data_IF_971172814974
#
_entry.id   IF_971172814974
#
_cell.length_a   1.000
_cell.length_b   1.000
_cell.length_c   1.000
_cell.angle_alpha   90.00
_cell.angle_beta   90.00
_cell.angle_gamma   90.00
#
_symmetry.space_group_name_H-M   'P 1'
#
loop_
_entity.id
_entity.type
_entity.pdbx_description
1 polymer ?
#
# COMPACT_ATOMS: atom_id res chain seq x y z
N UNK A 1 4.06 -2.13 -5.35
CA UNK A 1 4.61 -1.21 -6.55
C UNK A 1 4.00 0.22 -6.53
N UNK A 2 4.45 1.07 -6.12
CA UNK A 2 4.11 2.71 -6.95
C UNK A 2 4.79 2.62 -8.18
N UNK A 3 4.55 2.08 -9.58
CA UNK A 3 5.03 2.09 -10.49
C UNK A 3 5.54 3.20 -11.02
N UNK A 4 6.35 3.68 -10.70
CA UNK A 4 7.16 4.80 -11.57
C UNK A 4 8.35 4.42 -12.47
N UNK A 5 7.71 3.22 -13.08
CA UNK A 5 8.54 2.48 -14.31
C UNK A 5 7.84 2.97 -15.55
N UNK A 6 7.12 4.25 -15.68
CA UNK A 6 6.91 4.97 -16.72
C UNK A 6 7.18 6.47 -17.00
N UNK A 7 7.75 6.54 -17.90
CA UNK A 7 8.82 8.16 -18.07
C UNK A 7 7.23 8.63 -18.41
N UNK A 8 5.86 8.56 -18.07
CA UNK A 8 5.00 9.24 -18.52
C UNK A 8 4.86 9.16 -19.96
N UNK A 9 3.60 9.81 -20.63
CA UNK A 9 3.35 9.85 -21.93
C UNK A 9 4.34 11.01 -22.45
N UNK A 10 5.01 12.12 -21.99
CA UNK A 10 5.92 12.68 -22.70
C UNK A 10 7.36 11.83 -22.30
N UNK A 11 7.38 10.66 -22.29
CA UNK A 11 9.15 9.97 -22.16
C UNK A 11 9.77 10.34 -21.01
N UNK A 12 9.33 11.72 -20.73
CA UNK A 12 10.44 12.58 -20.00
C UNK A 12 10.39 12.67 -18.31
N UNK A 13 9.09 12.08 -17.67
CA UNK A 13 9.21 12.08 -16.24
C UNK A 13 9.86 11.71 -15.61
N UNK A 14 10.27 10.73 -15.96
CA UNK A 14 11.54 10.33 -14.45
C UNK A 14 13.06 10.59 -15.09
N UNK A 15 13.24 11.86 -14.00
CA UNK A 15 15.16 11.83 -13.95
C UNK A 15 15.58 10.86 -14.18
N UNK A 16 15.39 9.74 -12.70
CA UNK A 16 16.66 8.75 -12.57
C UNK A 16 15.91 7.73 -12.48
N UNK A 17 15.56 6.55 -12.67
CA UNK A 17 15.38 5.10 -12.62
C UNK A 17 15.91 4.39 -12.02
N UNK A 18 15.69 3.79 -10.92
CA UNK A 18 16.33 2.95 -9.66
C UNK A 18 15.53 1.55 -9.38
N UNK A 19 15.39 0.78 -9.94
CA UNK A 19 14.41 -0.55 -9.67
C UNK A 19 14.93 -1.90 -9.67
N UNK A 20 15.93 -2.11 -8.84
CA UNK A 20 16.68 -3.15 -8.63
C UNK A 20 15.63 -4.37 -8.47
N UNK A 21 15.52 -5.32 -9.23
CA UNK A 21 14.36 -6.75 -8.72
C UNK A 21 14.70 -7.52 -8.25
N UNK A 22 13.46 -7.43 -6.63
CA UNK A 22 14.39 -8.48 -5.94
C UNK A 22 14.73 -9.64 -5.63
N UNK A 23 14.53 -10.13 -7.15
CA UNK A 23 14.73 -11.85 -7.04
C UNK A 23 15.74 -12.18 -7.88
N UNK A 24 17.04 -11.01 -8.23
CA UNK A 24 18.11 -11.11 -9.04
C UNK A 24 19.06 -11.27 -8.50
N UNK A 25 19.15 -10.91 -7.26
CA UNK A 25 20.53 -11.80 -7.02
C UNK A 25 20.38 -13.28 -6.27
N UNK A 26 21.62 -13.93 -6.32
CA UNK A 26 21.46 -16.07 -6.25
C UNK A 26 20.41 -16.47 -4.90
N UNK A 27 19.52 -15.50 -3.96
CA UNK A 27 18.98 -15.86 -2.80
C UNK A 27 17.51 -15.15 -3.09
N UNK A 28 16.75 -15.92 -3.05
CA UNK A 28 15.09 -15.30 -3.52
C UNK A 28 14.64 -14.41 -2.05
N UNK A 29 15.02 -13.52 -1.94
CA UNK A 29 14.72 -12.37 -0.66
C UNK A 29 13.40 -12.38 -0.02
N UNK A 30 12.65 -12.84 -0.90
CA UNK A 30 11.14 -13.04 -0.52
C UNK A 30 10.90 -13.71 0.57
N UNK A 31 11.74 -15.21 0.57
CA UNK A 31 11.89 -16.27 1.94
C UNK A 31 11.91 -16.10 3.46
N UNK A 32 12.74 -14.76 3.30
CA UNK A 32 13.28 -14.57 4.58
C UNK A 32 13.46 -12.94 4.55
N UNK A 33 12.29 -12.65 5.57
CA UNK A 33 12.36 -11.00 5.79
C UNK A 33 14.09 -10.16 5.93
N UNK A 34 14.75 -10.75 6.62
CA UNK A 34 15.73 -9.98 7.43
C UNK A 34 16.58 -9.89 5.57
N UNK A 35 16.98 -10.78 4.56
CA UNK A 35 16.92 -10.25 3.45
C UNK A 35 16.50 -9.22 2.56
N UNK A 36 14.84 -9.39 2.90
CA UNK A 36 14.40 -7.96 2.02
C UNK A 36 14.97 -7.24 2.69
N UNK A 37 15.25 -6.85 3.46
CA UNK A 37 16.40 -5.29 4.48
C UNK A 37 17.41 -4.82 3.60
N UNK A 38 18.21 -5.67 3.46
CA UNK A 38 19.43 -5.71 2.30
C UNK A 38 18.88 -4.86 0.70
N UNK A 39 18.11 -5.92 0.25
CA UNK A 39 17.00 -5.28 -0.78
C UNK A 39 16.13 -3.56 -0.24
N UNK A 40 15.75 -3.23 0.54
CA UNK A 40 14.97 -1.86 0.70
C UNK A 40 16.63 -0.73 0.95
N UNK A 41 17.86 -1.57 1.68
CA UNK A 41 18.65 -0.76 1.85
C UNK A 41 19.08 -0.25 0.28
N UNK A 42 19.26 -1.09 -0.10
CA UNK A 42 19.49 0.13 -1.84
C UNK A 42 18.85 0.74 -2.09
N UNK A 43 17.68 0.92 -2.02
CA UNK A 43 16.51 2.09 -2.39
C UNK A 43 16.96 3.25 -1.15
N UNK A 44 17.13 2.85 -0.17
CA UNK A 44 17.52 3.76 0.99
C UNK A 44 18.63 4.35 0.58
N UNK A 45 19.39 4.40 -0.40
CA UNK A 45 21.08 4.82 -0.63
C UNK A 45 20.58 5.16 -1.78
N UNK A 46 20.02 4.56 -2.93
CA UNK A 46 19.50 5.87 -3.82
C UNK A 46 18.77 6.71 -3.25
N UNK A 47 18.17 6.67 -2.73
CA UNK A 47 17.20 8.15 -2.27
C UNK A 47 18.14 8.96 -1.45
N UNK A 48 18.78 8.88 -0.61
CA UNK A 48 19.91 9.54 -0.02
C UNK A 48 20.72 9.70 -0.77
N UNK A 49 20.95 9.55 -2.08
CA UNK A 49 22.10 10.15 -3.07
C UNK A 49 21.53 11.17 -3.75
N UNK A 50 20.28 10.94 -4.25
CA UNK A 50 19.44 12.28 -5.06
C UNK A 50 18.95 13.64 -3.92
N UNK A 51 18.91 13.12 -1.95
CA UNK A 51 18.85 14.27 -1.51
C UNK A 51 19.94 14.78 -1.34
N UNK A 52 21.14 14.23 -1.77
CA UNK A 52 22.62 15.38 -2.05
C UNK A 52 22.91 15.72 -2.77
N UNK A 53 22.30 15.72 -3.75
CA UNK A 53 22.40 15.90 -5.68
C UNK A 53 23.79 15.10 -6.14
N UNK A 54 23.50 13.63 -5.77
CA UNK A 54 24.20 12.83 -6.51
C UNK A 54 22.99 11.50 -7.14
N UNK A 55 23.36 11.20 -8.21
CA UNK A 55 22.65 9.65 -8.68
C UNK A 55 23.12 8.25 -8.08
N UNK A 56 22.53 7.39 -7.92
CA UNK A 56 22.69 6.17 -7.40
C UNK A 56 23.60 5.76 -7.86
N UNK A 57 24.44 5.94 -9.09
CA UNK A 57 25.70 5.22 -9.52
C UNK A 57 26.80 6.59 -9.24
N UNK A 58 27.11 7.23 -8.13
CA UNK A 58 27.51 8.57 -7.88
C UNK A 58 28.21 10.04 -8.74
N UNK A 59 27.26 9.86 -9.27
CA UNK A 59 27.73 10.72 -10.12
C UNK A 59 26.77 12.23 -9.63
N UNK A 60 27.33 13.38 -10.17
CA UNK A 60 26.50 14.68 -10.01
C UNK A 60 25.29 14.36 -10.71
N UNK A 61 24.24 15.32 -10.12
CA UNK A 61 22.81 15.19 -10.41
C UNK A 61 22.27 16.09 -9.51
N UNK A 62 20.78 16.46 -10.81
CA UNK A 62 20.02 17.60 -10.62
C UNK A 62 18.93 16.94 -9.53
N UNK A 63 18.92 17.54 -7.95
CA UNK A 63 17.57 16.92 -7.45
C UNK A 63 16.49 16.82 -7.78
N UNK A 64 15.76 15.69 -7.95
CA UNK A 64 14.64 15.78 -8.77
C UNK A 64 13.58 16.74 -7.44
N UNK A 65 12.30 16.75 -7.81
CA UNK A 65 11.57 17.50 -7.15
C UNK A 65 10.64 16.40 -6.53
N UNK A 66 10.15 15.42 -6.91
CA UNK A 66 9.89 14.32 -6.43
C UNK A 66 10.79 13.27 -6.39
N UNK A 67 10.78 12.47 -5.20
CA UNK A 67 11.65 11.32 -4.72
C UNK A 67 10.73 10.08 -4.11
N UNK A 68 11.27 9.14 -3.80
CA UNK A 68 10.85 8.35 -3.52
C UNK A 68 11.09 6.55 -3.60
N UNK A 69 10.17 5.58 -2.79
CA UNK A 69 10.70 4.18 -2.74
C UNK A 69 9.73 3.32 -2.12
N UNK A 70 9.94 1.90 -1.66
CA UNK A 70 8.92 1.40 -1.13
C UNK A 70 9.97 0.42 -0.37
N UNK A 71 9.34 -0.17 1.03
CA UNK A 71 9.96 -0.80 1.93
C UNK A 71 9.68 -1.88 1.88
N UNK A 72 10.24 -3.42 1.50
CA UNK A 72 9.87 -5.15 1.56
C UNK A 72 10.07 -5.31 2.72
N UNK A 73 10.74 -5.21 3.60
CA UNK A 73 11.38 -5.74 4.62
C UNK A 73 10.46 -6.37 5.51
N UNK A 74 9.21 -6.17 5.92
CA UNK A 74 8.34 -6.42 6.50
C UNK A 74 7.57 -7.56 5.28
N UNK A 75 7.67 -8.95 5.43
CA UNK A 75 6.63 -9.93 4.98
C UNK A 75 5.74 -10.19 6.16
N UNK A 76 4.36 -10.32 5.84
CA UNK A 76 3.54 -10.46 6.94
C UNK A 76 3.35 -11.93 6.88
N UNK A 77 3.14 -12.20 5.55
CA UNK A 77 2.99 -13.36 4.85
C UNK A 77 3.63 -14.50 5.60
N UNK A 78 4.70 -14.59 6.06
CA UNK A 78 5.70 -15.47 6.41
C UNK A 78 6.07 -15.11 8.05
N UNK A 79 5.89 -14.17 8.29
CA UNK A 79 6.63 -13.64 9.18
C UNK A 79 5.54 -13.24 10.53
N UNK A 80 4.04 -13.20 10.26
CA UNK A 80 3.42 -12.88 10.66
C UNK A 80 3.73 -11.23 10.91
N UNK A 81 2.77 -10.72 11.98
CA UNK A 81 2.81 -8.84 12.38
C UNK A 81 2.92 -8.69 13.80
N UNK A 82 2.19 -9.31 14.76
CA UNK A 82 1.75 -8.88 15.88
C UNK A 82 1.76 -10.53 17.05
N UNK A 83 2.08 -10.43 18.25
CA UNK A 83 1.93 -11.28 19.16
C UNK A 83 0.87 -12.05 19.23
N UNK A 84 0.37 -13.04 20.00
CA UNK A 84 -0.84 -13.95 20.08
C UNK A 84 -2.16 -12.78 20.86
N UNK A 85 -1.67 -11.67 20.86
CA UNK A 85 -2.78 -10.31 21.74
C UNK A 85 -3.16 -10.11 20.44
N UNK A 86 -2.76 -9.56 19.35
CA UNK A 86 -2.75 -9.13 18.27
C UNK A 86 -3.06 -7.92 18.38
N UNK A 87 -2.08 -7.19 18.97
CA UNK A 87 -1.41 -5.99 19.19
C UNK A 87 -0.18 -5.27 19.35
N UNK A 88 0.51 -6.03 20.10
CA UNK A 88 1.70 -5.91 20.55
C UNK A 88 2.58 -6.42 19.08
N UNK A 89 3.32 -5.64 18.55
CA UNK A 89 4.61 -6.19 17.53
C UNK A 89 5.44 -7.12 17.68
N UNK A 90 5.76 -8.34 16.87
CA UNK A 90 6.59 -9.11 17.06
C UNK A 90 7.93 -8.29 16.88
N UNK A 91 8.61 -9.57 17.11
CA UNK A 91 10.39 -8.93 16.76
C UNK A 91 10.79 -8.13 15.12
N UNK A 92 10.09 -8.92 14.08
CA UNK A 92 10.34 -8.47 13.08
C UNK A 92 9.91 -7.04 12.65
N UNK A 93 8.25 -7.39 12.99
CA UNK A 93 7.62 -5.93 12.51
C UNK A 93 8.28 -4.64 13.27
N UNK A 94 8.91 -4.98 14.80
CA UNK A 94 9.64 -4.19 15.54
C UNK A 94 10.88 -3.79 14.54
N UNK A 95 12.06 -4.76 14.17
CA UNK A 95 13.02 -4.45 13.36
C UNK A 95 12.98 -3.42 12.17
N UNK A 96 11.48 -4.11 11.60
CA UNK A 96 11.54 -3.35 10.56
C UNK A 96 10.93 -1.96 10.04
N UNK A 97 10.42 -1.67 11.99
CA UNK A 97 9.79 -0.73 11.89
C UNK A 97 11.19 0.65 12.15
N UNK A 98 11.85 -0.13 12.80
CA UNK A 98 13.04 0.56 13.56
C UNK A 98 14.15 0.46 12.14
N UNK A 99 14.34 0.04 11.42
CA UNK A 99 14.94 0.38 9.97
C UNK A 99 14.05 1.50 9.09
N UNK A 100 13.23 1.43 9.03
CA UNK A 100 12.23 2.70 8.85
C UNK A 100 12.26 3.57 9.33
N UNK A 101 12.21 3.90 10.79
CA UNK A 101 12.80 4.68 11.32
C UNK A 101 14.09 5.05 10.97
N UNK A 102 15.33 4.89 11.25
CA UNK A 102 16.62 4.51 10.84
C UNK A 102 16.68 5.24 9.47
N UNK A 103 15.89 4.70 8.46
CA UNK A 103 16.20 5.21 7.25
C UNK A 103 15.38 6.29 7.00
N UNK A 104 14.68 6.94 7.49
CA UNK A 104 14.11 8.43 7.55
C UNK A 104 15.05 9.33 8.18
N UNK A 105 15.95 8.88 9.19
CA UNK A 105 16.77 9.35 9.90
C UNK A 105 17.96 10.06 9.11
N UNK A 106 18.61 8.77 8.37
CA UNK A 106 19.51 8.85 6.56
C UNK A 106 18.58 9.41 5.63
N UNK A 107 17.93 9.34 5.53
CA UNK A 107 17.29 10.64 4.74
C UNK A 107 17.35 12.43 4.85
N UNK A 108 16.80 12.49 6.45
CA UNK A 108 17.17 13.67 6.88
C UNK A 108 18.24 14.45 6.90
N UNK A 109 19.53 13.69 7.33
CA UNK A 109 20.47 13.82 7.03
C UNK A 109 21.01 14.07 5.56
N UNK A 110 20.99 13.49 4.54
CA UNK A 110 21.26 13.43 3.32
C UNK A 110 20.60 14.55 2.89
N UNK A 111 19.29 15.31 2.98
CA UNK A 111 18.75 16.45 2.84
C UNK A 111 19.62 17.51 3.75
N UNK A 112 20.22 17.66 4.68
CA UNK A 112 21.28 18.46 5.29
C UNK A 112 22.45 18.63 4.55
N UNK A 113 23.12 17.32 3.80
CA UNK A 113 24.15 17.71 3.35
C UNK A 113 23.87 18.20 2.04
N UNK A 114 22.54 18.12 1.84
CA UNK A 114 22.50 18.54 0.07
C UNK A 114 22.04 19.99 -0.05
N UNK A 115 22.18 19.98 1.31
CA UNK A 115 21.33 21.78 1.90
C UNK A 115 19.89 22.22 1.07
N UNK A 116 18.94 20.99 1.05
CA UNK A 116 18.09 21.16 0.91
C UNK A 116 16.59 20.34 1.86
N UNK A 117 17.19 20.24 3.30
CA UNK A 117 16.43 20.25 4.96
C UNK A 117 15.26 21.10 5.08
N UNK A 118 15.35 22.39 4.78
CA UNK A 118 14.65 23.08 4.62
C UNK A 118 13.27 23.40 3.95
N UNK A 119 13.28 23.04 2.60
CA UNK A 119 12.93 22.53 1.54
C UNK A 119 12.25 20.98 1.28
N UNK A 120 12.47 20.06 2.17
CA UNK A 120 12.13 18.79 1.81
C UNK A 120 10.89 18.09 3.07
N UNK A 121 9.68 18.47 2.12
CA UNK A 121 8.53 17.46 3.03
C UNK A 121 9.01 15.97 2.23
N UNK A 122 8.50 15.42 4.01
CA UNK A 122 8.58 13.75 4.30
C UNK A 122 7.25 13.34 3.97
N UNK A 123 7.00 11.85 3.32
CA UNK A 123 5.67 11.05 3.44
C UNK A 123 5.96 9.94 3.67
N UNK A 124 5.29 9.19 4.41
CA UNK A 124 5.36 8.41 5.02
C UNK A 124 3.93 7.59 4.91
N UNK A 125 3.60 6.33 4.20
CA UNK A 125 2.15 5.76 4.50
C UNK A 125 2.60 4.27 3.52
N UNK A 126 1.57 3.45 3.65
CA UNK A 126 1.54 1.75 2.87
C UNK A 126 0.24 1.46 1.86
N UNK A 127 0.51 0.93 1.44
CA UNK A 127 -0.52 0.73 -0.23
C UNK A 127 -1.87 0.17 0.86
N UNK A 128 -1.24 -1.01 1.39
CA UNK A 128 -2.82 -1.93 2.54
C UNK A 128 -1.87 -1.98 3.77
N UNK A 129 -2.79 -2.87 4.64
CA UNK A 129 -2.62 -3.54 6.02
C UNK A 129 -2.61 -4.74 5.82
N UNK A 130 -2.67 -5.32 6.76
CA UNK A 130 -2.88 -7.16 6.64
C UNK A 130 -3.87 -7.61 7.44
N UNK A 131 -4.40 -8.60 7.45
CA UNK A 131 -5.16 -9.53 8.05
C UNK A 131 -5.03 -11.20 8.07
N UNK A 132 -5.02 -11.53 9.15
CA UNK A 132 -5.46 -10.90 10.57
C UNK A 132 -4.38 -10.01 11.30
N UNK A 133 -4.60 -8.97 12.05
CA UNK A 133 -3.63 -8.92 12.95
C UNK A 133 -3.54 -9.92 14.66
N UNK A 134 -4.48 -10.63 14.98
CA UNK A 134 -4.53 -11.66 15.89
C UNK A 134 -3.89 -13.29 15.27
N UNK A 135 -3.11 -13.72 15.40
CA UNK A 135 -2.62 -15.06 14.82
C UNK A 135 -3.87 -16.06 14.78
N UNK A 136 -4.46 -16.34 16.15
CA UNK A 136 -5.49 -17.00 16.64
C UNK A 136 -7.16 -17.07 15.63
N UNK A 137 -7.17 -15.92 14.86
CA UNK A 137 -8.08 -15.55 13.80
C UNK A 137 -7.59 -15.87 12.39
N UNK A 138 -6.48 -16.84 12.09
CA UNK A 138 -6.06 -17.41 11.15
C UNK A 138 -7.34 -18.07 10.78
N UNK A 139 -7.83 -18.56 9.33
CA UNK A 139 -8.44 -19.38 8.96
C UNK A 139 -8.12 -19.34 7.30
N UNK A 140 -7.32 -21.15 6.83
CA UNK A 140 -7.08 -21.23 5.98
C UNK A 140 -8.61 -21.84 5.18
N UNK A 141 -8.99 -21.34 3.95
CA UNK A 141 -9.70 -22.14 2.84
C UNK A 141 -9.16 -22.82 2.20
N UNK A 142 -10.00 -23.61 1.38
CA UNK A 142 -9.15 -24.14 -0.12
C UNK A 142 -10.00 -22.83 -1.00
N UNK A 143 -9.01 -22.41 -1.56
CA UNK A 143 -9.51 -21.81 -3.01
C UNK A 143 -10.21 -22.26 -3.95
N UNK A 144 -10.25 -23.59 -3.84
CA UNK A 144 -11.54 -24.33 -5.11
C UNK A 144 -13.09 -24.44 -4.51
N UNK A 145 -12.97 -23.84 -3.47
CA UNK A 145 -14.16 -24.26 -2.81
C UNK A 145 -15.38 -22.77 -3.11
N UNK A 146 -15.17 -21.70 -3.95
CA UNK A 146 -15.50 -20.60 -4.25
C UNK A 146 -15.85 -20.71 -5.84
N UNK A 147 -14.52 -20.80 -7.16
CA UNK A 147 -15.01 -21.96 -8.24
C UNK A 147 -15.96 -23.12 -7.99
N UNK A 148 -16.14 -23.60 -7.20
CA UNK A 148 -16.50 -24.62 -7.46
C UNK A 148 -18.09 -24.84 -7.08
N UNK A 149 -18.47 -24.02 -6.39
CA UNK A 149 -20.01 -23.57 -6.00
C UNK A 149 -20.09 -22.42 -6.96
N UNK A 150 -19.81 -21.88 -8.06
CA UNK A 150 -19.92 -21.21 -8.83
C UNK A 150 -20.14 -21.72 -10.46
N UNK A 151 -19.47 -22.78 -10.16
CA UNK A 151 -19.46 -23.91 -11.80
C UNK A 151 -21.05 -24.99 -11.51
N UNK A 152 -21.08 -25.08 -10.28
CA UNK A 152 -22.12 -26.03 -9.85
C UNK A 152 -23.53 -25.08 -10.33
N UNK A 153 -23.51 -23.64 -10.38
CA UNK A 153 -24.63 -22.91 -10.30
C UNK A 153 -25.52 -22.50 -11.55
N UNK A 154 -24.06 -23.10 -12.99
CA UNK A 154 -24.44 -22.42 -14.01
C UNK A 154 -24.14 -21.16 -14.74
N UNK A 155 -23.40 -20.48 -14.02
CA UNK A 155 -22.87 -19.00 -13.66
C UNK A 155 -23.56 -17.94 -14.64
N UNK A 156 -24.44 -17.22 -13.81
CA UNK A 156 -24.94 -15.60 -14.33
C UNK A 156 -24.25 -15.16 -13.05
N UNK A 157 -23.99 -13.79 -13.26
CA UNK A 157 -23.80 -12.83 -12.02
C UNK A 157 -24.93 -12.94 -10.93
N UNK A 158 -26.46 -13.07 -11.34
CA UNK A 158 -27.56 -12.88 -10.33
C UNK A 158 -27.60 -14.03 -9.81
N UNK A 159 -26.98 -15.06 -10.27
CA UNK A 159 -27.51 -16.95 -9.58
C UNK A 159 -26.20 -17.30 -9.05
N UNK A 160 -24.89 -16.21 -9.16
CA UNK A 160 -23.62 -16.50 -8.64
C UNK A 160 -24.07 -15.99 -7.67
N UNK A 161 -24.58 -14.52 -7.34
CA UNK A 161 -24.77 -13.96 -6.09
C UNK A 161 -25.53 -14.32 -4.80
N UNK A 162 -26.73 -15.29 -5.43
CA UNK A 162 -27.40 -15.75 -4.59
C UNK A 162 -26.66 -17.49 -4.10
N UNK A 163 -25.84 -18.08 -5.09
CA UNK A 163 -25.27 -19.07 -4.55
C UNK A 163 -24.32 -18.77 -3.19
N UNK A 164 -23.79 -17.84 -3.40
CA UNK A 164 -22.68 -17.06 -2.53
C UNK A 164 -23.16 -16.40 -0.73
N UNK A 165 -24.18 -16.05 -1.42
CA UNK A 165 -25.27 -15.90 -0.37
C UNK A 165 -26.12 -17.08 0.31
N UNK A 166 -26.62 -17.53 -0.23
CA UNK A 166 -26.75 -19.04 0.22
C UNK A 166 -25.79 -20.03 1.00
N UNK A 167 -24.86 -19.58 0.72
CA UNK A 167 -23.70 -20.60 1.50
C UNK A 167 -22.42 -19.17 1.87
N UNK A 168 -22.84 -18.71 2.26
CA UNK A 168 -21.75 -17.53 3.27
C UNK A 168 -21.36 -18.43 4.04
N UNK A 169 -22.16 -18.48 5.28
CA UNK A 169 -21.47 -19.30 6.39
C UNK A 169 -20.47 -20.37 5.68
N UNK A 170 -20.06 -21.59 5.10
CA UNK A 170 -19.45 -22.05 4.94
C UNK A 170 -18.60 -21.90 3.84
N UNK A 171 -18.67 -20.74 3.21
CA UNK A 171 -17.54 -19.89 2.54
C UNK A 171 -17.08 -19.29 3.21
N UNK A 172 -17.27 -19.25 4.33
CA UNK A 172 -16.64 -17.80 5.32
C UNK A 172 -16.76 -16.03 4.99
N UNK A 173 -17.91 -16.02 3.82
CA UNK A 173 -18.16 -14.85 3.35
C UNK A 173 -19.25 -14.01 4.50
N UNK A 174 -18.32 -13.08 4.65
CA UNK A 174 -18.97 -11.67 5.24
C UNK A 174 -20.19 -11.32 5.03
N UNK A 175 -19.93 -10.28 3.36
CA UNK A 175 -20.99 -10.20 2.73
C UNK A 175 -20.55 -10.24 1.40
N UNK A 176 -21.55 -10.08 0.57
CA UNK A 176 -22.04 -10.49 -1.06
C UNK A 176 -22.10 -9.28 -1.74
N UNK A 177 -21.34 -8.60 -2.56
CA UNK A 177 -21.81 -7.02 -2.98
C UNK A 177 -22.33 -7.23 -4.56
N UNK A 178 -23.40 -7.32 -4.83
CA UNK A 178 -23.87 -7.29 -6.27
C UNK A 178 -25.00 -6.00 -6.38
N UNK A 179 -24.88 -5.55 -7.63
CA UNK A 179 -26.06 -4.45 -8.22
C UNK A 179 -25.42 -3.01 -7.32
N UNK A 180 -26.76 -2.63 -7.39
CA UNK A 180 -26.10 -1.52 -6.98
C UNK A 180 -25.51 -1.31 -5.38
N UNK A 181 -25.32 -2.39 -4.88
CA UNK A 181 -24.66 -2.68 -3.42
C UNK A 181 -22.72 -2.68 -3.29
N UNK A 182 -22.09 -2.70 -5.10
CA UNK A 182 -21.12 -2.37 -5.29
C UNK A 182 -20.82 -0.82 -4.85
N UNK A 183 -21.35 -0.19 -5.70
CA UNK A 183 -21.79 1.28 -5.71
C UNK A 183 -21.71 1.60 -4.17
N UNK A 184 -22.36 1.35 -3.02
CA UNK A 184 -22.50 1.57 -1.45
C UNK A 184 -21.00 0.66 -0.76
N UNK A 185 -20.41 -0.11 -1.23
CA UNK A 185 -19.24 -1.31 -0.69
C UNK A 185 -18.43 -0.29 -1.15
N UNK A 186 -18.34 0.90 -1.21
CA UNK A 186 -16.75 1.72 -1.63
C UNK A 186 -16.23 1.51 -3.19
N UNK A 187 -17.23 0.91 -3.70
CA UNK A 187 -17.20 1.05 -5.72
C UNK A 187 -17.67 1.94 -6.20
N UNK A 188 -17.98 3.25 -5.48
CA UNK A 188 -18.57 4.21 -6.17
C UNK A 188 -18.75 4.85 -6.97
N UNK A 189 -17.58 4.38 -8.01
CA UNK A 189 -16.76 5.34 -9.38
C UNK A 189 -16.97 3.59 -9.90
N UNK A 190 -17.51 2.88 -9.92
CA UNK A 190 -17.57 1.64 -11.00
C UNK A 190 -18.64 1.62 -11.85
N UNK A 191 -18.55 1.61 -13.23
CA UNK A 191 -19.81 2.05 -13.90
C UNK A 191 -20.11 0.20 -14.18
N UNK A 192 -21.34 -0.13 -13.75
CA UNK A 192 -22.07 -1.13 -14.39
C UNK A 192 -21.49 -2.09 -15.92
N UNK A 193 -21.53 -0.58 -16.66
CA UNK A 193 -20.88 -1.01 -18.01
C UNK A 193 -19.87 -1.25 -18.11
N UNK A 194 -18.73 -1.19 -17.59
CA UNK A 194 -17.04 -1.49 -17.50
C UNK A 194 -16.91 -2.69 -17.30
N UNK A 195 -16.37 -2.93 -18.48
CA UNK A 195 -16.51 -4.23 -18.95
C UNK A 195 -15.01 -4.85 -17.95
N UNK A 196 -14.19 -4.00 -16.77
CA UNK A 196 -13.63 -3.86 -15.88
C UNK A 196 -13.77 -4.24 -14.64
N UNK A 197 -15.30 -3.85 -14.35
CA UNK A 197 -15.77 -4.19 -13.24
C UNK A 197 -15.58 -5.25 -12.95
N UNK A 198 -15.85 -5.76 -12.06
CA UNK A 198 -16.64 -7.00 -11.52
C UNK A 198 -18.01 -7.32 -11.29
N UNK A 199 -18.39 -8.64 -11.54
CA UNK A 199 -20.12 -8.16 -11.71
C UNK A 199 -20.44 -8.32 -9.94
N UNK A 200 -19.52 -8.97 -9.06
CA UNK A 200 -19.98 -8.82 -8.14
C UNK A 200 -18.38 -9.30 -6.88
N UNK A 201 -18.62 -8.45 -5.64
CA UNK A 201 -17.52 -8.75 -4.77
C UNK A 201 -18.07 -9.20 -3.59
N UNK A 202 -16.89 -10.18 -3.28
CA UNK A 202 -17.07 -10.86 -1.81
C UNK A 202 -16.26 -10.35 -0.59
N UNK A 203 -17.02 -9.59 0.59
CA UNK A 203 -16.05 -9.50 1.88
C UNK A 203 -15.98 -10.60 2.62
N UNK A 204 -14.89 -11.08 3.21
CA UNK A 204 -14.18 -12.24 3.64
C UNK A 204 -14.38 -12.20 4.91
N UNK A 205 -14.92 -13.27 6.08
CA UNK A 205 -14.78 -13.02 7.60
C UNK A 205 -13.26 -12.89 7.69
N UNK A 206 -12.90 -12.01 8.82
CA UNK A 206 -11.85 -11.57 8.97
C UNK A 206 -10.90 -12.54 9.13
N UNK A 207 -9.36 -12.67 9.33
CA UNK A 207 -8.42 -13.52 8.97
C UNK A 207 -8.93 -15.08 8.18
N UNK A 208 -9.62 -15.18 7.06
CA UNK A 208 -10.26 -15.60 6.41
C UNK A 208 -9.02 -15.29 5.01
N UNK A 209 -8.19 -16.94 4.79
CA UNK A 209 -7.51 -16.45 3.14
C UNK A 209 -7.72 -17.67 2.77
N UNK A 210 -8.09 -17.63 1.47
CA UNK A 210 -8.16 -18.89 0.37
C UNK A 210 -6.81 -19.51 0.23
N UNK A 211 -6.32 -20.43 0.22
CA UNK A 211 -5.17 -21.07 0.11
C UNK A 211 -5.37 -22.67 -0.71
N UNK A 212 -4.39 -22.85 -1.79
CA UNK A 212 -4.53 -24.08 -2.20
C UNK A 212 -4.15 -25.21 -1.04
N UNK A 213 -3.67 -25.09 -0.24
CA UNK A 213 -3.80 -26.32 0.74
C UNK A 213 -4.12 -25.82 2.48
N UNK A 214 -5.41 -26.00 3.01
CA UNK A 214 -5.68 -25.26 3.99
C UNK A 214 -4.89 -26.12 5.25
N UNK A 215 -4.45 -27.45 4.76
CA UNK A 215 -3.53 -28.28 6.13
C UNK A 215 -2.40 -27.75 6.24
N UNK A 216 -2.07 -26.88 4.83
CA UNK A 216 -0.31 -26.30 5.26
C UNK A 216 -0.27 -24.77 5.27
N UNK A 217 -0.46 -24.56 6.40
CA UNK A 217 -0.15 -22.92 6.72
C UNK A 217 1.16 -21.95 6.22
N UNK A 218 1.45 -21.90 5.62
CA UNK A 218 2.23 -21.04 4.70
C UNK A 218 2.19 -19.63 4.74
N UNK A 219 0.87 -19.32 5.43
CA UNK A 219 0.39 -17.76 5.39
C UNK A 219 0.19 -17.67 7.06
N UNK A 220 0.61 -16.49 7.23
CA UNK A 220 0.16 -16.12 9.06
C UNK A 220 -0.82 -14.39 8.78
N UNK A 221 -1.08 -13.86 7.39
CA UNK A 221 -1.76 -12.95 7.30
C UNK A 221 -1.90 -12.74 5.63
N UNK A 222 -2.68 -12.07 5.11
CA UNK A 222 -2.67 -11.26 4.07
C UNK A 222 -3.47 -10.43 4.01
N UNK A 223 -3.41 -9.34 2.64
CA UNK A 223 -3.87 -8.49 2.38
C UNK A 223 -4.75 -8.87 0.92
N UNK A 224 -5.87 -7.53 0.37
CA UNK A 224 -5.58 -7.09 -1.00
C UNK A 224 -7.88 -7.59 -0.81
N UNK A 225 -8.15 -7.83 0.51
CA UNK A 225 -9.60 -7.99 0.72
C UNK A 225 -10.26 -6.30 0.98
N UNK A 226 -11.33 -6.42 0.96
CA UNK A 226 -11.80 -4.79 1.90
C UNK A 226 -12.05 -4.91 3.39
N UNK A 227 -11.49 -5.40 4.18
CA UNK A 227 -11.39 -5.59 5.65
C UNK A 227 -10.81 -4.48 6.23
N UNK A 228 -11.29 -3.76 7.47
CA UNK A 228 -10.76 -2.12 8.02
C UNK A 228 -9.43 -2.83 7.93
N UNK A 229 -8.68 -3.86 8.16
CA UNK A 229 -7.77 -3.97 8.66
C UNK A 229 -6.29 -3.93 7.45
N UNK A 230 -7.16 -4.36 6.47
CA UNK A 230 -6.44 -4.23 5.03
C UNK A 230 -6.20 -3.06 4.54
N UNK A 231 -6.89 -2.54 4.59
CA UNK A 231 -7.57 -0.78 4.11
C UNK A 231 -7.01 0.08 5.01
N UNK A 232 -6.83 0.24 6.50
CA UNK A 232 -6.37 1.05 7.53
C UNK A 232 -5.02 1.17 7.22
N UNK A 233 -4.38 1.79 7.05
CA UNK A 233 -2.88 2.49 6.84
C UNK A 233 -2.38 3.64 7.65
N UNK A 234 -1.37 3.72 8.24
CA UNK A 234 -0.84 5.31 8.76
C UNK A 234 -0.39 5.86 7.75
N UNK A 235 -0.67 7.18 7.55
CA UNK A 235 -0.13 8.45 6.97
C UNK A 235 0.31 9.12 7.81
N UNK A 236 1.75 9.63 7.70
CA UNK A 236 2.39 10.88 8.52
C UNK A 236 3.30 11.83 7.37
N UNK A 237 3.22 12.67 7.75
CA UNK A 237 3.44 13.85 6.89
C UNK A 237 4.38 14.92 7.68
N UNK A 238 5.82 15.07 7.40
CA UNK A 238 6.49 16.29 7.88
C UNK A 238 7.08 17.12 6.72
N UNK A 239 6.70 18.46 7.46
CA UNK A 239 7.11 19.95 6.23
C UNK A 239 7.90 20.24 7.16
N UNK A 240 9.07 20.92 6.71
CA UNK A 240 9.73 22.17 6.78
C UNK A 240 9.52 22.95 7.80
N UNK A 241 10.03 23.09 9.22
CA UNK A 241 9.29 24.54 9.64
C UNK A 241 7.97 24.74 10.21
N UNK A 242 7.16 23.70 9.87
CA UNK A 242 5.78 23.61 10.50
C UNK A 242 6.07 22.65 11.60
N UNK A 243 5.79 23.10 13.08
CA UNK A 243 6.01 22.63 14.28
C UNK A 243 5.54 20.69 14.44
N UNK A 244 5.90 20.60 15.86
CA UNK A 244 5.99 18.43 15.66
C UNK A 244 4.52 18.44 16.05
N UNK A 245 4.53 16.94 15.73
CA UNK A 245 3.27 16.12 15.89
C UNK A 245 1.81 16.48 16.56
N UNK A 246 1.16 16.92 15.20
CA UNK A 246 -0.16 17.22 15.47
C UNK A 246 -0.67 15.81 14.87
N UNK A 247 -1.51 14.79 16.32
CA UNK A 247 -2.26 14.01 15.27
C UNK A 247 -3.86 14.43 15.11
N UNK A 248 -4.29 13.93 13.64
CA UNK A 248 -5.34 14.29 12.74
C UNK A 248 -5.71 13.27 13.39
N UNK A 249 -7.18 13.66 13.95
CA UNK A 249 -8.45 12.39 13.77
C UNK A 249 -9.33 12.32 13.01
N UNK A 250 -9.22 13.40 11.99
CA UNK A 250 -9.83 13.12 10.53
C UNK A 250 -9.37 12.00 9.62
N UNK A 251 -10.56 11.25 9.15
CA UNK A 251 -10.21 10.35 8.24
C UNK A 251 -9.63 10.94 6.91
N UNK A 252 -8.73 9.95 6.80
CA UNK A 252 -7.80 10.88 5.01
C UNK A 252 -7.80 9.42 4.73
N UNK A 253 -7.96 9.44 3.21
CA UNK A 253 -7.54 8.65 1.69
C UNK A 253 -6.23 8.17 1.90
N UNK A 254 -5.46 7.36 0.93
CA UNK A 254 -4.04 7.59 0.06
C UNK A 254 -4.41 8.41 -1.11
N UNK A 255 -5.54 8.37 -1.90
CA UNK A 255 -5.87 9.09 -3.12
C UNK A 255 -5.73 10.49 -2.77
N UNK A 256 -5.78 11.26 -1.52
CA UNK A 256 -5.23 12.16 -1.19
C UNK A 256 -3.68 12.62 -1.24
N UNK A 257 -2.77 12.08 -1.24
CA UNK A 257 -1.38 11.64 -1.14
C UNK A 257 -0.96 12.51 -2.60
N UNK A 258 -1.02 11.75 -3.59
CA UNK A 258 -0.95 12.76 -5.09
C UNK A 258 -1.24 14.24 -5.33
N UNK A 259 -2.68 14.54 -4.92
CA UNK A 259 -3.13 15.74 -4.88
C UNK A 259 -2.44 16.90 -4.16
N UNK A 260 -1.94 16.43 -3.06
CA UNK A 260 -0.50 16.81 -1.68
C UNK A 260 0.22 17.20 -2.09
N UNK A 261 1.06 16.31 -2.64
CA UNK A 261 2.09 15.99 -3.45
C UNK A 261 2.18 17.18 -4.79
N UNK A 262 0.92 17.53 -5.41
CA UNK A 262 1.21 18.78 -6.24
C UNK A 262 0.90 19.76 -5.95
N UNK A 263 -0.30 20.23 -4.80
CA UNK A 263 0.07 21.27 -4.37
C UNK A 263 0.79 22.04 -3.70
N UNK A 264 2.14 21.00 -2.66
CA UNK A 264 3.20 21.07 -2.01
C UNK A 264 4.21 22.10 -2.96
N UNK A 265 4.50 21.58 -4.43
CA UNK A 265 4.92 22.02 -5.82
C UNK A 265 4.16 23.29 -6.42
N UNK A 266 3.15 23.25 -5.83
CA UNK A 266 2.20 24.20 -6.45
C UNK A 266 1.69 24.57 -7.79
N UNK A 267 1.32 23.32 -7.75
CA UNK A 267 0.54 22.54 -8.97
C UNK A 267 -1.02 22.90 -8.71
N UNK A 268 -1.79 22.27 -9.96
CA UNK A 268 -3.04 22.65 -10.01
C UNK A 268 -3.54 20.77 -9.57
N UNK A 269 -3.59 20.63 -8.51
CA UNK A 269 -4.24 19.05 -7.93
C UNK A 269 -4.71 18.76 -8.83
N UNK A 270 -6.19 19.41 -9.51
CA UNK A 270 -6.93 18.81 -10.55
C UNK A 270 -6.23 18.61 -12.12
N UNK A 271 -4.73 18.89 -12.06
CA UNK A 271 -4.26 18.25 -13.62
C UNK A 271 -4.23 16.53 -13.41
N UNK A 272 -4.46 16.20 -12.19
CA UNK A 272 -4.52 14.80 -12.36
C UNK A 272 -6.17 14.15 -12.95
N UNK A 273 -6.11 13.01 -14.02
CA UNK A 273 -6.96 12.85 -14.27
C UNK A 273 -7.89 12.16 -13.20
N UNK A 274 -7.26 11.47 -12.70
CA UNK A 274 -7.81 10.56 -11.16
C UNK A 274 -8.57 11.76 -10.59
N UNK A 275 -8.44 12.96 -9.75
CA UNK A 275 -8.69 13.63 -9.64
C UNK A 275 -9.93 14.16 -10.18
N UNK A 276 -9.77 14.57 -11.31
CA UNK A 276 -10.93 15.28 -12.26
C UNK A 276 -11.87 14.76 -12.71
N UNK A 277 -11.90 13.22 -12.62
CA UNK A 277 -12.82 11.70 -12.65
C UNK A 277 -13.57 11.65 -11.16
N UNK A 278 -12.59 11.23 -10.52
CA UNK A 278 -13.16 11.00 -9.06
C UNK A 278 -13.64 11.92 -7.82
N UNK A 279 -12.84 13.28 -8.22
CA UNK A 279 -13.25 14.53 -7.29
C UNK A 279 -12.29 14.22 -5.93
N UNK A 280 -11.08 13.77 -6.65
CA UNK A 280 -10.58 13.99 -5.37
C UNK A 280 -10.11 15.42 -5.03
N UNK A 281 -9.29 15.38 -3.44
CA UNK A 281 -8.79 16.83 -3.10
C UNK A 281 -7.39 16.49 -2.14
N UNK A 282 -6.62 17.33 -2.04
CA UNK A 282 -5.29 17.51 -1.02
C UNK A 282 -5.71 17.10 0.50
N UNK A 283 -4.89 16.93 1.47
CA UNK A 283 -4.85 16.54 2.65
C UNK A 283 -5.87 17.43 3.37
N UNK A 284 -6.44 17.21 4.60
CA UNK A 284 -6.58 18.60 5.15
C UNK A 284 -5.70 19.64 5.46
N UNK A 285 -6.17 20.71 5.66
CA UNK A 285 -4.93 21.41 7.15
C UNK A 285 -3.98 21.78 5.72
N UNK A 286 -4.22 21.48 4.35
CA UNK A 286 -2.85 22.40 3.74
C UNK A 286 -3.06 23.35 3.13
N UNK A 287 -3.77 24.24 3.57
CA UNK A 287 -3.55 25.99 3.32
C UNK A 287 -3.21 26.36 4.96
N UNK A 288 -3.33 25.65 5.69
CA UNK A 288 -2.41 26.09 7.19
C UNK A 288 -1.07 25.50 6.83
N UNK A 289 -0.42 24.79 6.05
CA UNK A 289 1.08 24.30 6.32
C UNK A 289 1.25 24.46 5.14
N UNK A 290 0.87 25.25 4.39
CA UNK A 290 1.77 26.25 3.03
C UNK A 290 1.75 27.57 3.14
N UNK A 291 0.69 28.20 3.85
CA UNK A 291 0.89 29.71 4.49
C UNK A 291 1.12 29.90 5.43
#
# INVERSE_FOLDING_TARGET
>A
MLGLESTGPSGKGVDQLFTPEINWVPADYTTNPYDCMKYDTLHVNAISNWLMGITWDNKPFTTPAIMGGNFQFYNATISGGYEADGKTPNQVLKDALNFIDDSFAQFYEAALKGGIADRTAFILTAKHGQSPMKPSQYKGIADTVVPAALEAAGIKAAKAAQVLMANASSLSIAEVLYGSQLQTGGYAGVSPTDPHAPDLITRVDVGVIYVGNPAHRTKSAEHGGINLHDRHVALMLSIPGKGYLTRHFQEVKTRQVAPTVLQMLGLPYDSLTACALEGCTPLPMMSHLLG
#
